data_IF_229402021149
#
_entry.id   IF_229402021149
#
_cell.length_a   1.000
_cell.length_b   1.000
_cell.length_c   1.000
_cell.angle_alpha   90.00
_cell.angle_beta   90.00
_cell.angle_gamma   90.00
#
_symmetry.space_group_name_H-M   'P 1'
#
loop_
_entity.id
_entity.type
_entity.pdbx_description
1 polymer ?
#
# COMPACT_ATOMS: atom_id res chain seq x y z
N UNK A 1 -32.43 -9.19 14.50
CA UNK A 1 -31.11 -9.88 14.15
C UNK A 1 -29.90 -9.32 14.11
N UNK A 2 -29.02 -9.53 14.92
CA UNK A 2 -27.37 -8.61 14.51
C UNK A 2 -26.93 -9.03 13.44
N UNK A 3 -26.38 -8.31 12.24
CA UNK A 3 -25.89 -8.29 10.91
C UNK A 3 -24.93 -8.37 11.08
N UNK A 4 -24.17 -9.81 11.17
CA UNK A 4 -22.58 -10.06 10.89
C UNK A 4 -21.90 -9.31 10.36
N UNK A 5 -20.22 -8.85 11.07
CA UNK A 5 -19.53 -7.65 10.70
C UNK A 5 -19.12 -7.44 9.74
N UNK A 6 -18.64 -9.30 8.83
CA UNK A 6 -18.27 -9.24 7.24
C UNK A 6 -19.25 -9.06 6.43
N UNK A 7 -20.94 -9.35 6.56
CA UNK A 7 -22.12 -8.71 5.52
C UNK A 7 -22.08 -7.67 5.88
N UNK A 8 -21.79 -6.32 7.31
CA UNK A 8 -22.00 -5.27 7.38
C UNK A 8 -21.01 -4.54 6.79
N UNK A 9 -19.26 -4.93 6.59
CA UNK A 9 -18.31 -4.92 5.80
C UNK A 9 -18.61 -4.70 4.30
N UNK A 10 -19.31 -5.72 3.65
CA UNK A 10 -19.39 -5.99 2.60
C UNK A 10 -20.54 -5.05 1.94
N UNK A 11 -21.53 -5.00 2.50
CA UNK A 11 -22.77 -3.88 2.85
C UNK A 11 -22.28 -2.51 2.76
N UNK A 12 -21.21 -1.75 3.49
CA UNK A 12 -20.75 -0.67 3.56
C UNK A 12 -20.18 -0.51 2.24
N UNK A 13 -19.14 -1.25 1.88
CA UNK A 13 -18.53 -1.32 0.63
C UNK A 13 -19.74 -1.10 -0.78
N UNK A 14 -20.57 -1.60 -0.39
CA UNK A 14 -21.94 -1.76 -1.68
C UNK A 14 -22.59 -0.29 -1.14
N UNK A 15 -22.70 0.05 -0.30
CA UNK A 15 -23.43 1.16 -0.26
C UNK A 15 -23.37 2.40 -0.61
N UNK A 16 -21.78 2.38 -1.10
CA UNK A 16 -21.04 3.44 -1.74
C UNK A 16 -21.71 4.02 -2.84
N UNK A 17 -22.22 3.11 -3.87
CA UNK A 17 -23.02 3.09 -5.26
C UNK A 17 -23.74 3.90 -5.02
N UNK A 18 -25.06 3.56 -4.80
CA UNK A 18 -26.27 4.44 -4.18
C UNK A 18 -26.28 5.94 -3.74
N UNK A 19 -25.15 5.38 -2.77
CA UNK A 19 -25.05 7.00 -2.22
C UNK A 19 -24.17 8.22 -3.26
N UNK A 20 -23.16 8.00 -3.94
CA UNK A 20 -22.29 8.82 -4.84
C UNK A 20 -23.82 8.78 -6.02
N UNK A 21 -24.57 8.32 -6.70
CA UNK A 21 -25.57 8.37 -7.65
C UNK A 21 -26.46 9.59 -6.83
N UNK A 22 -26.69 9.08 -5.98
CA UNK A 22 -28.01 10.26 -4.87
C UNK A 22 -27.02 11.61 -4.90
N UNK A 23 -25.93 11.53 -4.52
CA UNK A 23 -25.21 12.91 -3.92
C UNK A 23 -25.21 13.36 -5.26
N UNK A 24 -24.37 12.75 -6.58
CA UNK A 24 -24.41 13.58 -8.08
C UNK A 24 -25.83 14.45 -8.27
N UNK A 25 -26.91 13.26 -8.37
CA UNK A 25 -28.25 13.82 -8.57
C UNK A 25 -28.48 15.31 -7.69
N UNK A 26 -28.50 15.45 -6.55
CA UNK A 26 -28.56 16.50 -5.68
C UNK A 26 -27.88 17.21 -6.11
N UNK A 27 -26.52 17.41 -6.18
CA UNK A 27 -25.60 17.88 -5.95
C UNK A 27 -25.31 18.90 -7.13
N UNK A 28 -26.21 18.85 -8.53
CA UNK A 28 -26.98 19.09 -9.33
C UNK A 28 -27.99 20.41 -9.16
N UNK A 29 -28.32 20.28 -8.11
CA UNK A 29 -29.31 21.19 -7.58
C UNK A 29 -29.59 21.93 -6.39
N UNK A 30 -27.75 21.69 -5.75
CA UNK A 30 -27.63 22.40 -4.65
C UNK A 30 -26.26 22.84 -4.27
N UNK A 31 -26.22 23.96 -3.83
CA UNK A 31 -25.08 24.88 -3.49
C UNK A 31 -23.75 24.27 -2.98
N UNK A 32 -22.14 24.32 -2.61
CA UNK A 32 -21.79 23.46 -2.51
C UNK A 32 -21.19 23.09 -0.65
N UNK A 33 -21.77 24.63 -0.07
CA UNK A 33 -22.26 24.15 1.50
C UNK A 33 -23.45 23.17 1.61
N UNK A 34 -24.67 23.38 1.10
CA UNK A 34 -25.24 22.16 1.23
C UNK A 34 -25.10 21.04 0.76
N UNK A 35 -23.95 20.88 -0.07
CA UNK A 35 -23.63 19.76 -0.53
C UNK A 35 -22.60 19.08 0.82
N UNK A 36 -22.14 19.77 1.31
CA UNK A 36 -21.07 19.05 2.58
C UNK A 36 -22.02 19.04 3.84
N UNK A 37 -23.23 20.01 4.46
CA UNK A 37 -23.90 18.92 5.08
C UNK A 37 -24.94 18.35 4.84
N UNK A 38 -25.26 17.79 3.17
CA UNK A 38 -25.92 16.60 2.95
C UNK A 38 -25.29 15.20 3.19
N UNK A 39 -23.71 15.51 3.09
CA UNK A 39 -22.79 14.58 3.10
C UNK A 39 -22.31 13.89 4.51
N UNK A 40 -22.27 15.26 5.47
CA UNK A 40 -22.61 14.77 6.48
C UNK A 40 -23.18 13.78 7.38
N UNK A 41 -25.08 14.27 7.15
CA UNK A 41 -26.03 13.68 7.49
C UNK A 41 -25.92 12.37 6.90
N UNK A 42 -25.17 12.05 5.34
CA UNK A 42 -25.39 10.52 5.05
C UNK A 42 -24.40 9.67 5.48
N UNK A 43 -23.28 10.40 5.85
CA UNK A 43 -21.98 9.62 6.63
C UNK A 43 -22.73 9.77 8.34
N UNK A 44 -23.58 9.90 9.15
CA UNK A 44 -23.92 10.21 10.06
C UNK A 44 -24.61 8.60 10.62
N UNK A 45 -25.48 8.47 10.08
CA UNK A 45 -26.06 6.78 9.75
C UNK A 45 -24.49 6.00 9.22
N UNK A 46 -24.17 6.21 8.70
CA UNK A 46 -23.09 5.02 8.57
C UNK A 46 -22.02 5.13 9.78
N UNK A 47 -21.88 5.65 10.24
CA UNK A 47 -21.51 5.81 12.01
C UNK A 47 -22.08 5.02 12.68
N UNK A 48 -23.41 4.97 13.04
CA UNK A 48 -24.55 4.36 13.73
C UNK A 48 -24.22 2.95 13.00
N UNK A 49 -24.47 2.44 12.41
CA UNK A 49 -24.27 1.01 11.35
C UNK A 49 -23.11 0.98 11.77
N UNK A 50 -21.90 1.45 12.18
CA UNK A 50 -20.68 0.79 12.37
C UNK A 50 -20.78 0.28 13.61
N UNK A 51 -21.13 1.44 14.39
CA UNK A 51 -20.95 1.18 16.30
C UNK A 51 -21.73 0.30 16.56
N UNK A 52 -23.29 0.26 16.52
CA UNK A 52 -23.97 -0.46 17.46
C UNK A 52 -24.08 -1.69 17.31
N UNK A 53 -24.00 -2.29 15.91
CA UNK A 53 -23.68 -3.73 16.06
C UNK A 53 -22.49 -4.48 16.79
N UNK A 54 -21.42 -3.36 16.63
CA UNK A 54 -20.13 -4.34 16.51
C UNK A 54 -19.75 -3.84 18.00
N UNK A 55 -20.56 -2.82 19.00
CA UNK A 55 -20.58 -2.67 20.50
C UNK A 55 -19.51 -3.64 21.30
N UNK A 56 -20.02 -4.74 20.71
CA UNK A 56 -19.63 -5.92 21.72
C UNK A 56 -18.26 -6.64 21.20
N UNK A 57 -17.61 -5.87 20.48
CA UNK A 57 -16.25 -6.08 20.11
C UNK A 57 -15.33 -4.95 20.74
N UNK A 58 -14.10 -5.83 21.01
CA UNK A 58 -13.22 -4.76 22.34
C UNK A 58 -11.94 -4.39 21.15
N UNK A 59 -11.97 -5.20 19.96
CA UNK A 59 -11.04 -4.44 18.96
C UNK A 59 -11.08 -3.30 18.58
N UNK A 60 -10.64 -2.03 18.52
CA UNK A 60 -10.52 -0.87 17.72
C UNK A 60 -11.12 -0.86 16.57
N UNK A 61 -10.15 -1.67 15.88
CA UNK A 61 -9.44 -1.39 14.59
C UNK A 61 -10.23 -2.10 13.62
N UNK A 62 -11.57 -2.56 14.10
CA UNK A 62 -12.24 -3.06 13.71
C UNK A 62 -13.28 -2.17 13.27
N UNK A 63 -13.75 -1.06 13.91
CA UNK A 63 -14.45 0.21 13.19
C UNK A 63 -13.66 0.72 12.18
N UNK A 64 -12.18 0.65 12.58
CA UNK A 64 -11.50 1.23 11.07
C UNK A 64 -11.71 0.74 10.06
N UNK A 65 -11.57 -0.68 9.99
CA UNK A 65 -11.56 -1.51 8.79
C UNK A 65 -13.11 -1.12 8.12
N UNK A 66 -13.81 -0.75 9.34
CA UNK A 66 -15.29 -0.56 8.32
C UNK A 66 -15.64 0.46 7.82
N UNK A 67 -14.73 1.75 8.33
CA UNK A 67 -15.14 3.22 7.50
C UNK A 67 -14.13 2.56 6.46
N UNK A 68 -12.80 2.01 6.48
CA UNK A 68 -12.45 1.90 5.25
C UNK A 68 -12.47 0.44 4.24
N UNK A 69 -13.65 -0.48 4.42
CA UNK A 69 -14.68 -0.93 3.57
C UNK A 69 -15.66 -0.09 2.51
N UNK A 70 -16.34 0.98 3.66
CA UNK A 70 -17.05 2.02 2.97
C UNK A 70 -16.00 2.93 1.88
N UNK A 71 -14.70 3.40 2.21
CA UNK A 71 -14.20 4.41 1.19
C UNK A 71 -13.51 3.37 0.29
N UNK A 72 -13.27 2.52 0.61
CA UNK A 72 -12.64 1.11 -0.55
C UNK A 72 -13.88 1.12 -1.74
N UNK A 73 -15.33 1.50 -0.90
CA UNK A 73 -16.31 1.15 -2.02
C UNK A 73 -16.62 2.83 -2.58
N UNK A 74 -15.86 3.94 -2.57
CA UNK A 74 -16.06 5.19 -3.34
C UNK A 74 -15.09 5.15 -4.12
N UNK A 75 -13.68 4.91 -3.75
CA UNK A 75 -12.25 4.46 -4.65
C UNK A 75 -13.16 3.60 -5.88
N UNK A 76 -13.54 2.59 -5.70
CA UNK A 76 -14.35 1.94 -6.26
C UNK A 76 -15.37 2.56 -7.81
N UNK A 77 -15.99 3.51 -7.23
CA UNK A 77 -16.48 4.29 -7.69
C UNK A 77 -16.29 5.30 -8.76
N UNK A 78 -15.55 5.82 -7.76
CA UNK A 78 -14.68 6.69 -8.73
C UNK A 78 -13.97 6.52 -9.85
N UNK A 79 -13.20 5.17 -9.63
CA UNK A 79 -12.50 4.29 -10.70
C UNK A 79 -12.87 4.32 -11.72
N UNK A 80 -14.46 3.37 -11.66
CA UNK A 80 -15.34 2.56 -12.82
C UNK A 80 -15.60 4.20 -13.38
N UNK A 81 -15.65 4.90 -13.09
CA UNK A 81 -16.36 6.09 -13.83
C UNK A 81 -15.60 6.68 -14.49
N UNK A 82 -13.90 6.86 -13.85
CA UNK A 82 -13.33 7.29 -14.94
C UNK A 82 -12.75 6.60 -16.12
N UNK A 83 -12.79 5.36 -15.73
CA UNK A 83 -12.99 4.44 -16.74
C UNK A 83 -13.73 4.31 -17.86
N UNK A 84 -14.71 5.18 -17.46
CA UNK A 84 -16.36 4.72 -18.24
C UNK A 84 -16.92 3.66 -18.13
N UNK A 85 -16.70 2.94 -17.26
CA UNK A 85 -18.04 1.79 -16.88
C UNK A 85 -19.17 2.13 -16.25
N UNK A 86 -18.98 3.24 -15.96
CA UNK A 86 -20.43 4.38 -14.98
C UNK A 86 -20.33 5.53 -15.86
N UNK A 87 -21.82 6.07 -15.34
CA UNK A 87 -21.63 7.14 -15.90
C UNK A 87 -22.83 7.94 -14.44
N UNK A 88 -22.15 9.04 -14.29
CA UNK A 88 -23.26 10.13 -13.21
C UNK A 88 -23.58 9.66 -11.70
N UNK A 89 -22.25 8.79 -11.32
CA UNK A 89 -22.58 8.71 -9.87
C UNK A 89 -21.16 9.61 -9.18
N UNK A 90 -19.72 10.08 -9.44
CA UNK A 90 -18.68 10.37 -8.69
C UNK A 90 -18.67 12.01 -9.65
N UNK A 91 -19.20 12.21 -11.27
CA UNK A 91 -18.61 13.11 -12.09
C UNK A 91 -18.36 15.09 -11.01
N UNK A 92 -19.71 15.27 -9.88
CA UNK A 92 -19.99 16.29 -9.16
C UNK A 92 -18.37 16.28 -8.32
N UNK A 93 -18.08 15.22 -7.37
CA UNK A 93 -16.82 14.81 -6.76
C UNK A 93 -16.10 14.98 -6.79
N UNK A 94 -15.91 14.38 -8.08
CA UNK A 94 -13.54 14.34 -9.24
C UNK A 94 -13.42 15.68 -9.93
N UNK A 95 -14.92 16.48 -10.42
CA UNK A 95 -14.41 17.75 -10.52
C UNK A 95 -14.48 19.03 -9.52
N UNK A 96 -15.13 18.85 -8.74
CA UNK A 96 -15.24 20.11 -7.67
C UNK A 96 -14.41 20.21 -6.61
N UNK A 97 -14.50 18.06 -5.98
CA UNK A 97 -13.67 17.99 -4.63
C UNK A 97 -12.75 17.72 -5.40
N UNK A 98 -12.02 16.46 -5.81
CA UNK A 98 -10.64 16.08 -5.87
C UNK A 98 -10.17 15.84 -7.44
N UNK A 99 -9.81 16.81 -8.01
CA UNK A 99 -9.44 16.50 -9.79
C UNK A 99 -8.40 15.42 -10.00
N UNK A 100 -7.37 15.61 -8.82
CA UNK A 100 -5.95 14.92 -9.07
C UNK A 100 -6.42 13.03 -9.42
N UNK A 101 -7.89 12.66 -8.57
CA UNK A 101 -8.06 11.15 -8.66
C UNK A 101 -8.44 10.88 -9.63
N UNK A 102 -8.89 11.99 -11.25
CA UNK A 102 -9.33 11.36 -12.71
C UNK A 102 -7.43 11.43 -13.37
N UNK A 103 -6.45 11.62 -12.25
CA UNK A 103 -5.56 10.84 -13.26
C UNK A 103 -4.92 9.20 -13.24
N UNK A 104 -4.40 9.30 -14.25
CA UNK A 104 -3.75 7.83 -14.06
C UNK A 104 -3.85 7.17 -13.11
N UNK A 105 -2.76 8.28 -12.15
CA UNK A 105 -1.97 6.90 -10.96
C UNK A 105 -3.17 7.48 -9.86
N UNK A 106 -3.89 8.19 -10.26
CA UNK A 106 -5.53 8.56 -9.30
C UNK A 106 -6.68 7.01 -8.95
N UNK A 107 -6.76 6.89 -10.19
CA UNK A 107 -7.70 5.84 -11.26
C UNK A 107 -7.08 4.56 -10.05
N UNK A 108 -5.55 4.20 -10.66
CA UNK A 108 -5.05 2.80 -10.29
C UNK A 108 -4.51 2.58 -8.65
N UNK A 109 -4.83 3.25 -7.72
CA UNK A 109 -4.40 3.51 -6.00
C UNK A 109 -5.73 3.68 -6.19
N UNK A 110 -6.98 4.02 -6.43
CA UNK A 110 -8.45 3.56 -6.45
C UNK A 110 -8.71 1.91 -6.49
N UNK A 111 -8.13 1.70 -7.79
CA UNK A 111 -8.81 -0.01 -7.95
C UNK A 111 -7.60 -0.42 -6.99
N UNK A 112 -6.81 -0.25 -6.63
CA UNK A 112 -5.88 -1.16 -5.66
C UNK A 112 -6.41 -1.22 -4.62
N UNK A 113 -6.74 -0.09 -3.89
CA UNK A 113 -8.06 -0.16 -2.39
C UNK A 113 -9.01 -0.73 -2.42
N UNK A 114 -9.80 -0.63 -3.49
CA UNK A 114 -11.05 -0.88 -4.05
C UNK A 114 -11.18 -2.71 -4.09
N UNK A 115 -9.52 -3.04 -4.11
CA UNK A 115 -9.90 -4.55 -4.23
C UNK A 115 -9.00 -5.16 -3.37
N UNK A 116 -7.62 -4.92 -3.02
CA UNK A 116 -6.49 -5.68 -2.25
C UNK A 116 -6.33 -5.14 -1.10
N UNK A 117 -6.91 -4.00 -0.70
CA UNK A 117 -6.82 -3.43 0.20
C UNK A 117 -8.36 -3.75 1.23
N UNK A 118 -9.05 -3.91 0.18
CA UNK A 118 -10.41 -4.25 0.45
C UNK A 118 -10.65 -5.77 1.11
N UNK A 119 -10.30 -6.40 0.33
CA UNK A 119 -9.84 -7.92 0.24
C UNK A 119 -9.19 -7.93 1.81
N UNK A 120 -8.37 -7.53 2.00
CA UNK A 120 -7.78 -6.98 3.37
C UNK A 120 -8.30 -7.12 4.73
N UNK A 121 -9.08 -5.99 4.49
CA UNK A 121 -9.98 -5.36 5.67
C UNK A 121 -11.37 -7.04 5.51
N UNK A 122 -11.79 -7.05 4.54
CA UNK A 122 -12.35 -8.51 4.83
C UNK A 122 -11.91 -9.55 5.70
N UNK A 123 -10.78 -9.91 5.21
CA UNK A 123 -9.75 -10.95 6.19
C UNK A 123 -9.02 -10.62 7.69
N UNK A 124 -8.81 -9.68 7.60
CA UNK A 124 -8.84 -8.72 9.21
C UNK A 124 -10.34 -8.69 9.83
N UNK A 125 -10.83 -8.69 9.60
CA UNK A 125 -12.46 -8.35 9.80
C UNK A 125 -13.00 -9.95 10.33
N UNK A 126 -13.04 -11.09 9.46
CA UNK A 126 -12.98 -12.18 9.94
C UNK A 126 -12.25 -13.04 10.94
N UNK A 127 -11.00 -12.10 10.71
CA UNK A 127 -10.18 -13.07 11.64
C UNK A 127 -10.14 -12.25 13.06
N UNK A 128 -11.00 -11.09 13.03
CA UNK A 128 -11.21 -10.38 14.13
C UNK A 128 -12.22 -11.38 15.12
N UNK A 129 -13.61 -11.56 14.52
CA UNK A 129 -14.57 -12.17 15.09
C UNK A 129 -14.21 -13.29 14.71
N UNK A 130 -13.41 -14.56 14.55
CA UNK A 130 -13.01 -15.28 14.29
C UNK A 130 -11.43 -15.58 15.89
N UNK A 131 -11.84 -14.36 16.44
CA UNK A 131 -10.32 -14.37 17.52
C UNK A 131 -9.24 -14.97 17.09
N UNK A 132 -8.69 -15.20 15.88
CA UNK A 132 -7.49 -15.34 14.95
C UNK A 132 -6.62 -14.00 15.09
N UNK A 133 -5.38 -14.44 14.72
CA UNK A 133 -4.73 -13.05 14.91
C UNK A 133 -4.59 -12.83 13.46
N UNK A 134 -4.22 -11.77 12.99
CA UNK A 134 -4.55 -11.09 11.72
C UNK A 134 -3.25 -10.16 11.55
N UNK A 135 -2.19 -10.35 12.48
CA UNK A 135 -1.39 -9.42 12.60
C UNK A 135 -0.35 -9.34 10.74
N UNK A 136 -0.02 -10.28 10.63
CA UNK A 136 0.71 -10.49 9.46
C UNK A 136 0.03 -9.77 8.29
N UNK A 137 -1.37 -9.89 8.18
CA UNK A 137 -2.21 -9.47 6.74
C UNK A 137 -2.24 -7.47 7.26
N UNK A 138 -2.53 -7.09 8.86
CA UNK A 138 -1.89 -6.17 9.35
C UNK A 138 -1.05 -5.32 8.93
N UNK A 139 -0.08 -6.01 8.91
CA UNK A 139 1.28 -5.43 8.64
C UNK A 139 1.62 -5.06 7.24
N UNK A 140 1.75 -6.28 6.43
CA UNK A 140 1.09 -6.20 4.71
C UNK A 140 0.38 -4.83 4.48
N UNK A 141 -1.13 -4.67 5.09
CA UNK A 141 -1.65 -3.47 4.51
C UNK A 141 -1.15 -2.05 4.78
N UNK A 142 -0.91 -2.37 6.10
CA UNK A 142 0.29 -0.95 6.55
C UNK A 142 1.20 -0.51 5.64
N UNK A 143 1.98 -1.39 5.27
CA UNK A 143 2.62 -0.95 3.94
C UNK A 143 2.19 -0.74 2.84
N UNK A 144 1.17 -1.34 2.52
CA UNK A 144 0.01 -1.04 1.08
C UNK A 144 -0.52 0.34 1.47
N UNK A 145 -1.19 0.56 2.06
CA UNK A 145 -1.41 1.60 2.70
C UNK A 145 -0.68 2.80 2.52
N UNK A 146 0.39 2.35 3.45
CA UNK A 146 1.10 4.05 3.87
C UNK A 146 1.71 4.26 2.59
N UNK A 147 2.72 3.37 1.31
CA UNK A 147 2.59 4.03 0.02
C UNK A 147 2.01 4.84 -0.87
N UNK A 148 0.85 4.02 -0.52
CA UNK A 148 -0.63 5.01 -1.00
C UNK A 148 -0.69 6.00 -0.78
N UNK A 149 -0.19 6.50 0.32
CA UNK A 149 -0.80 7.66 0.80
C UNK A 149 0.31 8.49 0.89
N UNK A 150 1.78 7.98 0.95
CA UNK A 150 2.82 9.04 0.93
C UNK A 150 2.92 9.47 -0.39
N UNK A 151 2.95 8.41 -1.47
CA UNK A 151 3.43 8.95 -3.08
C UNK A 151 1.95 9.60 -3.37
N UNK A 152 0.56 9.60 -3.31
CA UNK A 152 0.05 10.23 -3.38
C UNK A 152 -0.24 11.55 -2.95
N UNK A 153 -0.34 11.82 -1.65
CA UNK A 153 -0.29 13.20 -0.94
C UNK A 153 0.94 14.14 -1.33
N UNK A 154 2.35 13.40 -1.28
CA UNK A 154 3.46 14.35 -2.03
C UNK A 154 3.70 14.85 -3.24
N UNK A 155 2.42 13.89 -4.31
CA UNK A 155 2.71 14.19 -5.57
C UNK A 155 1.45 15.47 -5.82
N UNK A 156 0.60 15.42 -5.01
CA UNK A 156 -0.74 16.34 -5.14
C UNK A 156 0.24 17.93 -4.59
N UNK A 157 0.92 17.65 -3.48
CA UNK A 157 1.48 19.01 -3.26
C UNK A 157 2.64 19.16 -3.67
N UNK A 158 3.45 18.44 -4.96
CA UNK A 158 4.45 18.90 -5.78
C UNK A 158 4.08 19.26 -7.04
N UNK A 159 3.59 17.97 -7.41
CA UNK A 159 2.64 18.38 -9.11
C UNK A 159 2.16 19.16 -9.42
N UNK A 160 1.82 18.64 -10.94
CA UNK A 160 1.12 19.94 -11.36
C UNK A 160 -0.52 20.71 -10.78
N UNK A 161 -0.92 19.53 -9.65
CA UNK A 161 -2.42 19.89 -9.12
C UNK A 161 -1.82 20.59 -8.13
N UNK A 162 -0.74 21.00 -7.36
CA UNK A 162 -0.21 21.95 -6.28
C UNK A 162 -1.02 23.40 -5.91
N UNK A 163 -1.15 23.79 -7.06
CA UNK A 163 -2.04 24.97 -6.86
C UNK A 163 -3.54 25.20 -6.78
N UNK A 164 -4.06 23.73 -7.04
CA UNK A 164 -5.21 23.63 -6.85
C UNK A 164 -5.84 22.39 -5.21
N UNK A 165 -4.82 22.69 -5.08
CA UNK A 165 -5.30 21.63 -3.39
C UNK A 165 -6.10 22.52 -2.69
N UNK A 166 -7.56 22.23 -2.34
CA UNK A 166 -8.89 22.25 -1.99
C UNK A 166 -8.31 22.24 -0.48
N UNK A 167 -9.37 22.29 0.30
CA UNK A 167 -9.27 22.54 1.83
C UNK A 167 -9.65 20.93 2.11
N UNK A 168 -10.40 20.51 1.36
CA UNK A 168 -10.74 19.30 1.40
C UNK A 168 -9.62 17.66 1.30
N UNK A 169 -8.32 18.51 0.53
CA UNK A 169 -7.63 17.48 0.73
C UNK A 169 -7.00 17.47 1.86
N UNK A 170 -6.79 18.37 3.00
CA UNK A 170 -6.60 18.23 4.52
C UNK A 170 -7.06 17.09 5.57
N UNK A 171 -8.87 17.14 4.79
CA UNK A 171 -9.50 15.55 5.47
C UNK A 171 -8.76 14.11 5.31
N UNK A 172 -7.72 14.40 4.13
CA UNK A 172 -6.68 13.21 4.34
C UNK A 172 -5.15 13.40 4.99
N UNK A 173 -5.35 14.17 5.78
CA UNK A 173 -4.10 14.29 7.15
C UNK A 173 -4.56 13.42 8.24
N UNK A 174 -5.94 13.04 9.09
CA UNK A 174 -6.03 12.00 9.29
C UNK A 174 -5.86 10.74 9.21
N UNK A 175 -5.84 10.53 7.92
CA UNK A 175 -5.25 9.27 7.36
C UNK A 175 -3.68 8.74 7.35
N UNK A 176 -2.97 9.91 7.77
CA UNK A 176 -1.26 9.92 8.05
C UNK A 176 -1.52 8.81 9.52
N UNK A 177 -2.31 9.49 10.38
CA UNK A 177 -2.46 8.83 11.63
C UNK A 177 -2.45 7.52 11.98
N UNK A 178 -4.07 7.31 11.00
CA UNK A 178 -4.39 5.68 11.00
C UNK A 178 -3.50 4.54 10.99
N UNK A 179 -3.04 4.57 9.53
CA UNK A 179 -1.51 3.05 9.98
C UNK A 179 -0.46 3.48 10.19
N UNK A 180 -0.36 4.99 11.22
CA UNK A 180 1.11 4.36 12.31
C UNK A 180 0.12 4.40 13.63
N UNK A 181 -1.08 4.24 13.74
CA UNK A 181 -1.54 4.20 15.37
C UNK A 181 -1.83 2.59 14.64
N UNK A 182 -2.12 1.84 14.17
CA UNK A 182 -3.06 0.50 13.74
C UNK A 182 -1.32 -0.32 13.83
N UNK A 183 -0.22 0.17 12.80
CA UNK A 183 0.71 -0.54 12.78
C UNK A 183 1.71 -0.34 14.65
N UNK A 184 1.81 0.57 14.90
CA UNK A 184 2.18 0.41 16.37
C UNK A 184 1.80 -0.76 17.04
N UNK A 185 0.44 -0.76 17.20
CA UNK A 185 -1.18 -2.36 17.52
C UNK A 185 -0.76 -3.38 16.79
N UNK A 186 -0.11 -3.02 15.46
CA UNK A 186 0.35 -4.97 15.20
C UNK A 186 1.45 -5.30 15.42
N UNK A 187 3.09 -4.51 15.71
CA UNK A 187 4.00 -4.57 16.02
C UNK A 187 3.81 -4.92 17.60
N UNK A 188 3.04 -4.24 18.46
CA UNK A 188 2.34 -5.00 19.73
C UNK A 188 1.55 -6.52 20.09
N UNK A 189 1.14 -6.70 18.87
CA UNK A 189 0.76 -8.26 18.71
C UNK A 189 2.12 -9.40 19.16
N UNK A 190 1.98 -10.38 19.69
CA UNK A 190 2.61 -11.46 19.66
C UNK A 190 3.09 -12.26 19.00
N UNK A 191 3.96 -11.98 18.39
CA UNK A 191 4.44 -13.14 16.91
C UNK A 191 3.91 -14.34 16.72
N UNK A 192 3.06 -14.31 15.64
CA UNK A 192 2.24 -16.04 15.35
C UNK A 192 3.66 -16.91 14.79
N UNK A 193 4.64 -16.93 14.95
CA UNK A 193 5.74 -17.60 14.96
C UNK A 193 5.56 -19.31 15.68
N UNK A 194 5.43 -20.14 15.17
CA UNK A 194 5.65 -21.29 15.53
C UNK A 194 7.26 -21.67 16.53
N UNK A 195 7.37 -21.64 17.39
CA UNK A 195 8.69 -21.58 18.29
C UNK A 195 9.39 -22.54 17.64
N UNK A 196 10.50 -22.56 16.57
CA UNK A 196 11.33 -23.68 16.42
C UNK A 196 12.08 -23.75 17.41
N UNK A 197 11.88 -25.36 17.56
CA UNK A 197 13.12 -25.83 18.77
C UNK A 197 14.33 -25.41 18.77
N UNK A 198 15.05 -25.03 20.17
CA UNK A 198 16.61 -24.31 20.18
C UNK A 198 17.35 -25.27 19.20
N UNK A 199 17.23 -26.36 19.06
CA UNK A 199 17.82 -27.27 18.25
C UNK A 199 18.08 -26.46 16.54
N UNK A 200 16.82 -26.38 16.44
CA UNK A 200 16.71 -26.40 14.89
C UNK A 200 17.41 -24.93 14.69
N UNK A 201 16.76 -23.73 15.11
CA UNK A 201 17.52 -22.44 15.38
C UNK A 201 18.89 -22.83 15.12
N UNK A 202 19.63 -23.21 16.08
CA UNK A 202 21.30 -23.38 16.28
C UNK A 202 21.88 -23.98 14.82
N UNK A 203 20.62 -25.13 14.46
CA UNK A 203 21.44 -25.87 13.10
C UNK A 203 21.13 -24.80 12.27
N UNK A 204 20.20 -24.16 11.90
CA UNK A 204 20.00 -23.09 10.65
C UNK A 204 20.62 -22.26 11.01
N UNK A 205 21.24 -21.41 12.20
CA UNK A 205 22.24 -20.12 12.21
C UNK A 205 23.50 -20.87 11.84
N UNK A 206 23.94 -21.80 12.26
CA UNK A 206 25.22 -22.58 11.82
C UNK A 206 25.45 -23.16 10.01
N UNK A 207 24.66 -22.54 9.22
CA UNK A 207 24.24 -23.12 7.54
C UNK A 207 24.91 -21.93 7.11
N UNK A 208 26.33 -21.55 6.37
CA UNK A 208 26.77 -21.20 5.47
C UNK A 208 25.47 -20.43 4.41
N UNK A 209 25.84 -19.54 3.77
CA UNK A 209 25.07 -18.96 2.93
C UNK A 209 24.91 -20.05 1.43
N UNK A 210 25.97 -20.61 1.22
CA UNK A 210 25.86 -21.47 0.11
C UNK A 210 24.76 -22.37 0.17
N UNK A 211 24.31 -23.22 1.56
CA UNK A 211 23.51 -24.30 2.28
C UNK A 211 22.43 -23.45 2.19
N UNK A 212 22.19 -22.24 1.94
CA UNK A 212 21.06 -21.46 1.58
C UNK A 212 20.74 -20.98 0.63
N UNK A 213 19.76 -21.71 -0.43
CA UNK A 213 19.95 -21.33 -1.92
C UNK A 213 19.06 -20.59 -1.84
N UNK A 214 17.67 -20.20 -1.34
CA UNK A 214 16.60 -19.19 -1.36
C UNK A 214 17.79 -18.19 -1.11
N UNK A 215 18.07 -17.79 0.46
CA UNK A 215 19.27 -16.70 1.12
C UNK A 215 19.82 -16.37 -0.21
N UNK A 216 20.66 -17.39 -0.65
CA UNK A 216 22.26 -16.62 -1.78
C UNK A 216 20.93 -15.91 -3.09
N UNK A 217 20.02 -16.94 -3.40
CA UNK A 217 19.07 -16.20 -4.30
C UNK A 217 18.76 -14.67 -3.75
N UNK A 218 17.77 -14.42 -2.86
CA UNK A 218 17.89 -13.42 -2.54
C UNK A 218 18.42 -12.50 -1.85
N UNK A 219 19.54 -12.73 -1.67
CA UNK A 219 20.56 -11.78 -1.50
C UNK A 219 20.95 -11.23 -2.89
N UNK A 220 21.47 -12.04 -4.11
CA UNK A 220 21.94 -11.79 -5.58
C UNK A 220 20.66 -10.79 -6.02
N UNK A 221 19.25 -10.93 -5.76
CA UNK A 221 18.18 -9.95 -6.21
C UNK A 221 18.13 -9.10 -5.56
N UNK A 222 18.33 -8.94 -3.85
CA UNK A 222 18.36 -7.48 -3.43
C UNK A 222 19.44 -6.70 -3.99
N UNK A 223 20.81 -7.21 -4.39
CA UNK A 223 21.81 -6.71 -4.90
C UNK A 223 21.17 -6.11 -6.42
N UNK A 224 20.59 -6.85 -6.85
CA UNK A 224 19.96 -6.09 -8.43
C UNK A 224 19.23 -5.24 -8.36
N UNK A 225 18.13 -4.97 -7.28
CA UNK A 225 17.06 -4.18 -6.54
C UNK A 225 17.68 -2.75 -5.95
N UNK A 226 18.70 -2.81 -5.33
CA UNK A 226 19.74 -1.65 -4.75
C UNK A 226 20.16 -0.94 -5.99
N UNK A 227 21.04 -1.86 -6.97
CA UNK A 227 22.02 -0.92 -8.26
C UNK A 227 20.39 -0.62 -9.12
N UNK A 228 19.13 -0.92 -8.72
CA UNK A 228 18.57 -0.35 -10.31
C UNK A 228 17.48 0.54 -9.21
N UNK A 229 17.14 0.20 -7.82
CA UNK A 229 16.19 1.76 -7.90
C UNK A 229 17.86 2.80 -7.27
N UNK A 230 18.73 2.79 -7.38
CA UNK A 230 19.84 3.81 -6.93
C UNK A 230 19.46 4.33 -8.20
N UNK A 231 19.85 3.80 -9.40
CA UNK A 231 19.55 4.00 -10.80
C UNK A 231 18.48 4.98 -10.93
N UNK A 232 17.58 4.27 -10.69
CA UNK A 232 16.31 5.03 -10.73
C UNK A 232 15.94 6.29 -10.08
N UNK A 233 16.49 6.43 -9.14
CA UNK A 233 16.99 7.56 -7.94
C UNK A 233 17.31 8.61 -8.60
N UNK A 234 18.65 8.13 -9.31
CA UNK A 234 19.44 9.30 -9.63
C UNK A 234 18.85 9.83 -10.97
N UNK A 235 17.96 9.08 -11.87
CA UNK A 235 17.25 9.64 -13.13
C UNK A 235 16.35 10.57 -12.46
N UNK A 236 15.52 10.67 -11.65
CA UNK A 236 14.40 11.80 -11.00
C UNK A 236 15.14 13.08 -10.40
N UNK A 237 16.73 12.56 -10.06
CA UNK A 237 17.01 13.67 -9.18
C UNK A 237 17.85 14.36 -10.93
N UNK A 238 17.70 14.04 -12.13
CA UNK A 238 18.35 14.69 -13.14
C UNK A 238 19.54 14.83 -13.25
N UNK A 239 20.00 13.61 -13.09
CA UNK A 239 21.46 13.10 -12.88
C UNK A 239 22.15 13.20 -14.63
N UNK A 240 23.48 13.95 -15.09
CA UNK A 240 23.10 14.47 -16.34
C UNK A 240 24.10 12.90 -17.13
N UNK A 241 24.27 11.97 -16.35
CA UNK A 241 24.76 10.67 -17.48
C UNK A 241 23.71 10.17 -18.70
N UNK A 242 24.55 9.85 -19.26
CA UNK A 242 23.74 9.48 -20.61
C UNK A 242 23.21 8.16 -20.73
N UNK A 243 23.56 7.42 -19.94
CA UNK A 243 22.57 6.18 -19.66
C UNK A 243 21.04 6.91 -18.72
N UNK A 244 21.27 7.76 -18.28
CA UNK A 244 20.42 8.82 -17.01
C UNK A 244 19.04 8.93 -18.00
N UNK A 245 20.00 9.71 -19.42
CA UNK A 245 18.78 11.03 -20.10
C UNK A 245 18.10 9.57 -21.50
N UNK A 246 19.00 8.44 -21.70
CA UNK A 246 18.40 7.68 -22.52
C UNK A 246 17.30 6.95 -21.84
N UNK A 247 17.26 6.31 -20.49
CA UNK A 247 16.40 5.71 -19.75
C UNK A 247 15.04 6.55 -19.60
N UNK A 248 15.42 8.02 -19.52
CA UNK A 248 14.24 8.51 -19.17
C UNK A 248 13.26 9.24 -20.68
N UNK A 249 14.40 9.45 -21.88
CA UNK A 249 13.83 9.96 -22.82
C UNK A 249 13.03 8.08 -23.78
N UNK A 250 13.69 7.25 -23.33
CA UNK A 250 13.46 6.10 -24.30
C UNK A 250 12.72 4.79 -23.73
N UNK A 251 13.10 4.60 -22.35
CA UNK A 251 12.42 3.59 -21.71
C UNK A 251 11.25 3.96 -20.91
N UNK A 252 11.56 5.04 -20.10
CA UNK A 252 10.32 5.26 -18.84
C UNK A 252 9.86 7.02 -18.80
N UNK A 253 9.13 7.37 -19.85
CA UNK A 253 9.58 8.87 -19.85
C UNK A 253 8.02 9.14 -18.86
N UNK A 254 7.55 8.26 -18.29
CA UNK A 254 6.63 8.54 -17.27
C UNK A 254 6.69 9.21 -16.24
N UNK A 255 8.53 9.06 -15.84
CA UNK A 255 9.53 9.47 -14.97
C UNK A 255 9.11 11.40 -14.83
N UNK A 256 8.80 11.85 -16.37
CA UNK A 256 8.77 13.12 -16.47
C UNK A 256 7.35 13.31 -15.98
N UNK A 257 6.49 13.20 -16.32
CA UNK A 257 5.03 13.17 -15.74
C UNK A 257 4.69 14.53 -15.17
N UNK A 258 4.05 15.73 -15.46
CA UNK A 258 3.91 16.73 -14.30
C UNK A 258 2.86 16.45 -13.86
N UNK A 259 2.63 15.36 -13.06
CA UNK A 259 1.76 14.94 -12.29
C UNK A 259 2.61 14.73 -10.62
N UNK A 260 3.41 14.36 -10.91
CA UNK A 260 4.97 14.17 -10.35
C UNK A 260 5.00 12.78 -9.13
N UNK A 261 3.88 11.84 -9.43
CA UNK A 261 3.78 10.79 -8.81
C UNK A 261 4.90 9.58 -9.28
N UNK A 262 5.07 9.50 -10.35
CA UNK A 262 6.28 8.41 -10.46
C UNK A 262 7.74 9.25 -10.05
N UNK A 263 7.96 10.31 -10.15
CA UNK A 263 9.11 11.02 -9.91
C UNK A 263 9.36 10.68 -8.42
N UNK A 264 8.10 11.34 -7.38
CA UNK A 264 7.77 10.95 -5.94
C UNK A 264 8.17 9.19 -5.69
N UNK A 265 7.56 8.88 -6.35
CA UNK A 265 7.80 6.84 -6.22
C UNK A 265 8.89 6.40 -5.73
N UNK A 266 9.65 7.44 -6.52
CA UNK A 266 11.14 6.55 -7.12
C UNK A 266 12.49 7.42 -5.81
N UNK A 267 11.54 8.52 -5.58
CA UNK A 267 12.14 9.16 -4.40
C UNK A 267 12.14 8.29 -3.28
N UNK A 268 11.13 8.11 -2.99
CA UNK A 268 10.49 6.90 -1.47
C UNK A 268 11.49 5.65 -1.55
N UNK A 269 11.58 5.06 -3.20
CA UNK A 269 12.54 3.90 -3.18
C UNK A 269 13.86 4.76 -2.79
N UNK A 270 13.99 5.58 -3.30
CA UNK A 270 15.78 5.90 -2.85
C UNK A 270 15.96 6.10 -1.50
N UNK A 271 15.01 6.82 -1.06
CA UNK A 271 15.23 7.12 0.61
C UNK A 271 14.64 5.78 1.34
N UNK A 272 13.96 5.01 1.33
CA UNK A 272 13.09 4.06 2.29
C UNK A 272 13.77 2.48 1.84
N UNK A 273 13.48 2.54 0.53
CA UNK A 273 13.58 1.30 0.24
C UNK A 273 14.60 0.42 -0.42
N UNK A 274 15.76 1.63 -0.55
CA UNK A 274 17.27 1.27 -0.64
C UNK A 274 17.86 0.97 0.49
N UNK A 275 17.70 1.57 1.45
CA UNK A 275 18.21 1.23 2.66
C UNK A 275 17.92 0.14 3.54
N UNK A 276 16.42 -0.11 3.12
CA UNK A 276 15.94 -1.58 3.58
C UNK A 276 16.52 -2.56 2.92
N UNK A 277 16.51 -2.46 2.04
CA UNK A 277 17.65 -3.76 1.01
C UNK A 277 18.78 -4.09 1.24
N UNK A 278 19.69 -2.77 1.67
CA UNK A 278 20.65 -2.85 2.25
C UNK A 278 20.86 -3.96 3.51
N UNK A 279 19.79 -3.40 4.36
CA UNK A 279 19.85 -4.14 5.91
C UNK A 279 19.21 -5.28 5.64
N UNK A 280 18.14 -5.45 4.85
CA UNK A 280 17.61 -6.90 4.12
C UNK A 280 18.66 -7.90 3.66
N UNK A 281 19.64 -7.55 2.61
CA UNK A 281 20.86 -8.27 3.13
C UNK A 281 21.63 -8.34 3.55
N UNK A 282 22.13 -8.02 4.82
CA UNK A 282 22.61 -7.87 6.34
C UNK A 282 21.32 -8.89 7.09
N UNK A 283 20.72 -8.98 7.27
CA UNK A 283 19.56 -9.51 7.90
C UNK A 283 19.75 -11.27 7.11
N UNK A 284 20.24 -11.38 6.07
CA UNK A 284 20.08 -12.38 5.14
C UNK A 284 21.44 -13.45 5.75
N UNK A 285 22.61 -12.39 5.47
CA UNK A 285 23.79 -12.58 6.14
C UNK A 285 23.87 -13.09 7.25
N UNK A 286 23.56 -12.75 8.46
CA UNK A 286 23.71 -12.39 9.77
C UNK A 286 22.54 -13.07 10.85
N UNK A 287 22.15 -13.79 10.96
CA UNK A 287 21.73 -14.74 11.87
C UNK A 287 20.83 -13.49 12.67
N UNK A 288 19.38 -14.06 13.51
CA UNK A 288 19.36 -13.71 14.91
C UNK A 288 18.49 -11.91 14.82
N UNK A 289 18.09 -11.33 13.33
CA UNK A 289 17.32 -10.27 12.84
C UNK A 289 16.17 -10.55 13.28
N UNK A 290 15.14 -10.53 14.33
CA UNK A 290 14.31 -11.04 14.84
C UNK A 290 13.26 -10.03 14.27
N UNK A 291 13.36 -8.64 13.54
CA UNK A 291 12.57 -7.45 13.31
C UNK A 291 12.52 -8.05 11.58
N UNK A 292 12.85 -8.77 11.42
CA UNK A 292 12.98 -9.11 9.72
C UNK A 292 11.78 -9.51 9.27
N UNK A 293 11.11 -10.11 9.62
CA UNK A 293 9.97 -10.78 9.01
C UNK A 293 8.77 -9.80 8.96
N UNK A 294 9.02 -8.76 10.29
CA UNK A 294 7.88 -7.76 9.82
C UNK A 294 7.97 -6.86 9.36
N UNK A 295 9.25 -6.40 9.45
CA UNK A 295 9.67 -5.30 7.49
C UNK A 295 9.16 -6.08 6.51
N UNK A 296 9.72 -6.64 6.31
CA UNK A 296 9.58 -7.52 5.01
C UNK A 296 8.07 -8.40 4.83
N UNK A 297 7.26 -7.87 5.67
CA UNK A 297 5.75 -7.77 5.45
C UNK A 297 5.52 -6.05 4.74
N UNK A 298 6.11 -5.61 5.66
CA UNK A 298 5.35 -4.32 5.33
C UNK A 298 5.79 -3.59 4.44
N UNK A 299 7.50 -4.36 3.76
CA UNK A 299 8.09 -3.11 2.57
C UNK A 299 7.11 -4.35 1.42
N UNK A 300 6.65 -5.63 1.44
CA UNK A 300 5.76 -5.95 0.65
C UNK A 300 4.77 -5.85 0.23
N UNK A 301 3.43 -5.47 1.57
CA UNK A 301 2.86 -4.29 0.79
C UNK A 301 2.87 -3.11 0.11
N UNK A 302 4.54 -2.36 0.57
CA UNK A 302 4.52 -0.81 0.06
C UNK A 302 5.12 -1.38 -1.23
N UNK A 303 5.60 -1.66 -1.50
CA UNK A 303 6.19 -2.08 -2.77
C UNK A 303 4.73 -2.67 -3.77
N UNK A 304 4.51 -3.67 -3.62
CA UNK A 304 3.01 -4.53 -4.06
C UNK A 304 2.53 -3.34 -4.77
N UNK A 305 1.92 -2.25 -3.92
CA UNK A 305 0.66 -1.22 -4.19
C UNK A 305 1.69 -0.24 -5.12
N UNK A 306 2.79 -0.03 -4.39
CA UNK A 306 3.77 1.15 -5.71
C UNK A 306 4.05 0.34 -6.79
N UNK A 307 4.39 -0.41 -7.42
CA UNK A 307 4.74 -1.29 -8.10
C UNK A 307 3.42 -1.58 -9.00
N UNK A 308 2.32 -2.08 -8.63
CA UNK A 308 1.02 -1.92 -9.54
C UNK A 308 0.70 -0.20 -9.84
N UNK A 309 -0.01 0.73 -8.71
CA UNK A 309 -0.32 1.88 -9.33
C UNK A 309 0.59 2.68 -10.70
N UNK A 310 2.14 2.28 -10.01
CA UNK A 310 3.24 3.35 -11.07
C UNK A 310 3.40 2.09 -12.45
N UNK A 311 3.17 1.29 -12.76
CA UNK A 311 3.30 0.35 -13.28
C UNK A 311 1.86 0.61 -14.90
N UNK A 312 0.87 0.29 -13.78
CA UNK A 312 -0.71 0.44 -14.56
C UNK A 312 -0.88 1.99 -14.94
N UNK A 313 -0.57 2.96 -14.19
CA UNK A 313 -0.44 4.50 -14.46
C UNK A 313 0.52 4.68 -15.69
N UNK A 314 1.88 4.33 -15.76
CA UNK A 314 2.62 4.15 -16.71
C UNK A 314 2.31 4.15 -18.20
N UNK A 315 1.07 3.34 -18.68
CA UNK A 315 0.58 2.07 -19.63
C UNK A 315 -1.08 3.17 -19.95
N UNK A 316 -1.52 3.80 -19.07
CA UNK A 316 -2.80 3.75 -18.79
C UNK A 316 -2.84 5.14 -19.69
N UNK A 317 -4.13 5.05 -20.80
CA UNK A 317 -4.55 5.94 -21.77
C UNK A 317 -4.63 7.37 -20.84
N UNK A 318 -5.30 7.21 -20.07
CA UNK A 318 -5.42 9.11 -19.05
C UNK A 318 -3.59 9.61 -18.89
N UNK A 319 -2.66 8.83 -19.26
CA UNK A 319 -1.69 8.90 -19.24
C UNK A 319 -1.01 10.10 -20.53
N UNK A 320 -0.33 11.49 -20.40
CA UNK A 320 -0.44 11.83 -21.97
C UNK A 320 0.59 11.20 -22.64
N UNK A 321 -0.10 11.20 -24.07
CA UNK A 321 1.12 10.66 -24.67
C UNK A 321 2.63 10.68 -25.06
N UNK A 322 3.08 11.75 -24.70
CA UNK A 322 4.60 11.81 -24.34
C UNK A 322 5.43 11.19 -22.93
N UNK A 323 4.31 11.06 -22.16
CA UNK A 323 4.90 10.41 -20.69
C UNK A 323 4.15 8.62 -20.40
N UNK A 324 3.56 8.62 -21.71
CA UNK A 324 3.61 6.90 -21.26
C UNK A 324 4.56 5.72 -21.96
N UNK A 325 4.79 4.68 -21.34
CA UNK A 325 6.20 4.13 -21.80
C UNK A 325 5.80 3.73 -23.82
N UNK A 326 6.90 3.56 -24.37
CA UNK A 326 6.58 3.12 -25.85
C UNK A 326 6.26 2.17 -25.86
N UNK A 327 5.48 1.99 -27.07
CA UNK A 327 4.72 0.36 -27.24
C UNK A 327 5.64 -0.54 -27.93
N UNK A 328 7.24 -0.28 -28.06
CA UNK A 328 8.18 -0.91 -28.29
C UNK A 328 8.93 -1.50 -26.75
N UNK A 329 9.10 -0.98 -26.21
CA UNK A 329 9.82 -0.84 -25.27
C UNK A 329 8.85 -1.44 -23.82
N UNK A 330 7.55 -1.07 -23.87
CA UNK A 330 6.45 -1.40 -22.42
C UNK A 330 7.10 -2.50 -21.61
N UNK A 331 7.01 -3.96 -22.69
CA UNK A 331 7.06 -5.43 -22.08
C UNK A 331 8.47 -5.16 -21.02
N UNK A 332 9.14 -4.53 -21.53
CA UNK A 332 10.99 -4.54 -20.77
C UNK A 332 10.50 -4.46 -19.58
N UNK A 333 9.91 -2.81 -20.01
CA UNK A 333 9.79 -1.81 -18.56
C UNK A 333 8.97 -2.81 -17.68
N UNK A 334 7.65 -3.19 -18.13
CA UNK A 334 7.02 -4.16 -17.22
C UNK A 334 7.36 -5.16 -16.70
N UNK A 335 8.36 -5.69 -17.06
CA UNK A 335 9.05 -6.58 -16.90
C UNK A 335 10.02 -6.60 -15.53
N UNK A 336 11.08 -5.81 -15.66
CA UNK A 336 11.81 -5.57 -14.72
C UNK A 336 10.49 -4.68 -13.58
N UNK A 337 9.88 -3.70 -13.38
CA UNK A 337 8.96 -3.61 -12.71
C UNK A 337 7.84 -4.85 -11.93
N UNK A 338 7.62 -5.91 -12.44
CA UNK A 338 6.86 -6.98 -12.02
C UNK A 338 8.18 -7.91 -11.23
N UNK A 339 9.13 -7.92 -11.88
CA UNK A 339 10.22 -8.73 -11.06
C UNK A 339 10.97 -8.17 -9.98
N UNK A 340 11.09 -6.41 -9.68
CA UNK A 340 10.98 -5.66 -9.00
C UNK A 340 10.08 -6.04 -7.89
N UNK A 341 9.10 -5.97 -8.05
CA UNK A 341 7.89 -6.61 -7.28
C UNK A 341 7.55 -7.83 -6.70
N UNK A 342 7.94 -8.27 -7.32
CA UNK A 342 7.95 -10.18 -6.54
C UNK A 342 9.03 -10.18 -5.78
N UNK A 343 10.36 -9.97 -5.68
CA UNK A 343 11.53 -9.92 -4.60
C UNK A 343 10.95 -9.78 -3.23
N UNK A 344 10.24 -8.58 -3.09
CA UNK A 344 9.88 -8.46 -1.46
C UNK A 344 8.76 -9.52 -1.31
N UNK A 345 8.14 -9.89 -2.32
CA UNK A 345 6.97 -11.14 -1.76
C UNK A 345 8.26 -12.14 -1.40
N UNK A 346 8.66 -12.53 -2.28
CA UNK A 346 9.79 -14.23 -2.10
C UNK A 346 10.02 -13.73 -0.63
N UNK A 347 10.86 -12.48 -0.22
CA UNK A 347 11.11 -12.00 0.92
C UNK A 347 10.49 -12.45 2.18
N UNK A 348 9.30 -11.74 1.71
CA UNK A 348 7.88 -11.72 3.26
C UNK A 348 7.88 -13.28 3.33
N UNK A 349 7.43 -14.12 2.02
CA UNK A 349 7.44 -15.45 2.09
C UNK A 349 8.43 -15.99 2.83
N UNK A 350 9.41 -16.24 2.40
CA UNK A 350 10.76 -16.82 2.97
C UNK A 350 10.99 -16.81 4.77
N UNK A 351 10.73 -15.29 5.56
CA UNK A 351 10.65 -14.83 6.85
C UNK A 351 9.62 -15.86 7.10
N UNK A 352 8.30 -15.78 6.93
CA UNK A 352 7.23 -16.24 7.39
C UNK A 352 7.41 -18.05 6.96
N UNK A 353 8.06 -18.57 5.77
CA UNK A 353 7.85 -20.18 5.82
C UNK A 353 8.75 -20.86 6.74
N UNK A 354 9.79 -20.17 6.89
CA UNK A 354 11.59 -20.45 7.29
C UNK A 354 12.19 -19.48 8.47
N UNK A 355 10.80 -19.26 9.20
CA UNK A 355 11.77 -18.00 10.34
C UNK A 355 13.03 -18.36 11.38
N UNK A 356 13.37 -20.05 11.28
CA UNK A 356 14.27 -20.12 12.60
C UNK A 356 16.10 -19.53 12.02
N UNK A 357 16.20 -19.13 10.90
CA UNK A 357 17.76 -18.53 10.72
C UNK A 357 17.21 -16.65 11.74
N UNK A 358 16.20 -16.28 11.84
CA UNK A 358 15.99 -15.23 12.18
C UNK A 358 15.50 -14.46 13.47
N UNK A 359 15.27 -16.03 14.52
CA UNK A 359 14.77 -15.91 15.47
C UNK A 359 16.23 -15.93 16.53
N UNK A 360 15.72 -15.23 17.90
CA UNK A 360 16.78 -14.71 18.68
C UNK A 360 17.75 -16.09 18.90
N UNK A 361 19.25 -16.04 19.16
CA UNK A 361 19.80 -16.93 19.34
C UNK A 361 19.47 -17.99 20.61
N UNK A 362 20.49 -19.25 20.94
CA UNK A 362 19.81 -19.52 22.02
C UNK A 362 20.92 -19.15 23.72
N UNK A 363 21.74 -18.52 23.28
CA UNK A 363 23.06 -17.80 24.00
C UNK A 363 22.12 -16.32 24.49
N UNK A 364 21.42 -15.62 23.77
CA UNK A 364 20.93 -14.34 23.91
C UNK A 364 19.55 -14.92 24.95
N UNK A 365 18.79 -15.92 24.68
CA UNK A 365 17.68 -15.80 25.50
C UNK A 365 18.15 -16.94 27.10
N UNK A 366 19.22 -16.98 26.99
CA UNK A 366 19.58 -17.22 28.37
C UNK A 366 20.31 -16.35 29.44
N UNK A 367 20.74 -15.40 28.58
CA UNK A 367 21.04 -14.08 29.67
C UNK A 367 19.92 -13.25 29.92
N UNK A 368 18.83 -13.06 29.09
CA UNK A 368 17.82 -12.28 29.75
C UNK A 368 16.80 -12.67 30.33
N UNK A 369 17.07 -14.69 31.16
CA UNK A 369 16.65 -15.07 31.82
C UNK A 369 17.24 -14.90 32.92
N UNK A 370 18.58 -14.55 33.07
CA UNK A 370 19.53 -14.30 34.47
C UNK A 370 19.77 -12.76 34.92
N UNK A 371 18.93 -11.65 33.96
CA UNK A 371 18.40 -10.66 34.45
C UNK A 371 17.14 -10.49 34.59
#
# INVERSE_FOLDING_TARGET
MRLHPLWAAVGLFLSAFPLFYLLNAVAALLSPPMIAVLSIIILSPLFVLIYLPNRSYEDPLLYVFMVLCFIAGTDAVIALEKDGYTSSFADFYIREGEPYLGTAYGIMISYWHAVVNFAMYLLMVAAIVQRKSYRNVGLYWTGSFTMALVVFLLGNVIGKYSSEIQPAFLFNLPYLIIPIWAAKRFFDQPRTCPLPTADKVAEEQNKNLLQRPMDLGLVGFLLLAVIYTLFRGLVVLDCPANSCFDYIYLQEPYLRDPVAYPKIQMLVYLFYALPYFCISIYALLVPGCTWMGDWALVFAGAIGQAQFSHVAASIHHRTPFPYRIPERDWWFVVLCNVAYAVGPQILAYRCLYKPAFFCSSVSQSKEKKNQ
#
